data_IF_387444165043
#
_entry.id   IF_387444165043
#
_cell.length_a   1.000
_cell.length_b   1.000
_cell.length_c   1.000
_cell.angle_alpha   90.00
_cell.angle_beta   90.00
_cell.angle_gamma   90.00
#
_symmetry.space_group_name_H-M   'P 1'
#
loop_
_entity.id
_entity.type
_entity.pdbx_description
1 polymer ?
#
# COMPACT_ATOMS: atom_id res chain seq x y z
N UNK A 1 12.65 -2.97 39.53
CA UNK A 1 11.38 -4.37 38.96
C UNK A 1 11.47 -4.70 37.97
N UNK A 2 12.10 -5.84 37.70
CA UNK A 2 12.65 -5.58 36.02
C UNK A 2 11.52 -6.44 35.40
N UNK A 3 10.79 -5.77 34.58
CA UNK A 3 9.94 -6.49 33.65
C UNK A 3 10.51 -7.67 33.03
N UNK A 4 9.92 -9.12 33.51
CA UNK A 4 10.68 -10.39 32.27
C UNK A 4 10.02 -9.58 30.60
N UNK A 5 10.98 -9.55 29.85
CA UNK A 5 11.08 -10.00 28.55
C UNK A 5 10.23 -11.02 28.13
N UNK A 6 8.83 -11.43 28.16
CA UNK A 6 8.29 -12.14 27.43
C UNK A 6 8.26 -12.00 26.28
N UNK A 7 8.78 -12.81 25.53
CA UNK A 7 8.93 -12.37 23.44
C UNK A 7 7.97 -12.02 23.29
N UNK A 8 7.69 -11.25 22.39
CA UNK A 8 7.05 -10.64 21.51
C UNK A 8 5.83 -11.66 20.76
N UNK A 9 4.56 -11.46 21.01
CA UNK A 9 3.25 -12.38 20.48
C UNK A 9 4.02 -12.28 19.05
N UNK A 10 4.57 -12.99 18.04
CA UNK A 10 4.58 -13.27 16.92
C UNK A 10 3.55 -12.43 15.67
N UNK A 11 2.41 -11.98 16.41
CA UNK A 11 1.37 -12.38 16.14
C UNK A 11 1.17 -10.21 15.39
N UNK A 12 2.16 -9.52 16.36
CA UNK A 12 2.01 -8.02 16.14
C UNK A 12 2.75 -7.76 14.37
N UNK A 13 3.75 -8.57 14.01
CA UNK A 13 4.57 -8.20 13.01
C UNK A 13 3.72 -8.34 11.60
N UNK A 14 2.86 -9.12 11.78
CA UNK A 14 2.17 -9.22 10.57
C UNK A 14 0.70 -8.36 10.62
N UNK A 15 0.73 -7.34 11.37
CA UNK A 15 -0.23 -6.45 11.05
C UNK A 15 0.14 -5.08 11.19
N UNK A 16 -0.83 -4.49 10.36
CA UNK A 16 -0.71 -3.23 9.75
C UNK A 16 -0.99 -1.70 10.84
N UNK A 17 0.74 -1.45 11.65
CA UNK A 17 0.41 -0.52 12.25
C UNK A 17 -0.38 0.93 11.74
N UNK A 18 -0.75 1.86 12.86
CA UNK A 18 -1.60 2.52 12.75
C UNK A 18 -0.63 4.22 12.15
N UNK A 19 0.91 3.83 13.19
CA UNK A 19 2.09 4.71 12.99
C UNK A 19 2.85 4.73 11.78
N UNK A 20 2.83 5.94 11.01
CA UNK A 20 3.61 5.23 10.24
C UNK A 20 5.03 6.02 10.20
N UNK A 21 4.99 6.82 11.41
CA UNK A 21 6.19 7.78 11.46
C UNK A 21 6.57 7.03 12.98
N UNK A 22 8.29 7.09 12.77
CA UNK A 22 9.12 6.69 14.02
C UNK A 22 10.10 7.45 14.82
N UNK A 23 10.40 8.79 14.18
CA UNK A 23 10.86 9.82 13.68
C UNK A 23 10.03 11.14 14.61
N UNK A 24 10.33 11.39 16.08
CA UNK A 24 9.83 12.86 16.73
C UNK A 24 9.79 13.94 15.63
N UNK A 25 10.53 13.77 14.98
CA UNK A 25 10.52 15.38 14.14
C UNK A 25 9.92 15.32 12.79
N UNK A 26 9.37 13.94 12.39
CA UNK A 26 7.92 13.82 11.52
C UNK A 26 6.87 13.95 11.94
N UNK A 27 6.77 14.37 13.33
CA UNK A 27 5.34 14.97 13.42
C UNK A 27 4.56 16.19 13.34
N UNK A 28 5.41 16.71 12.88
CA UNK A 28 5.59 18.43 12.49
C UNK A 28 4.84 18.04 10.59
N UNK A 29 5.39 17.19 10.15
CA UNK A 29 5.19 17.01 8.83
C UNK A 29 4.30 16.35 8.38
N UNK A 30 3.09 15.46 9.37
CA UNK A 30 1.96 14.97 9.54
C UNK A 30 0.74 16.35 9.42
N UNK A 31 0.15 15.99 8.88
CA UNK A 31 -1.05 17.06 8.44
C UNK A 31 -1.50 17.26 10.20
N UNK A 32 -2.56 18.60 9.50
CA UNK A 32 -3.52 18.78 11.02
C UNK A 32 -4.82 18.51 10.68
N UNK A 33 -4.97 17.41 11.98
CA UNK A 33 -6.64 17.09 11.81
C UNK A 33 -7.86 18.19 11.94
N UNK A 34 -8.57 18.15 10.61
CA UNK A 34 -9.69 18.86 10.52
C UNK A 34 -10.48 19.24 11.70
N UNK A 35 -11.05 19.73 12.52
CA UNK A 35 -11.92 20.06 13.69
C UNK A 35 -13.14 19.66 14.31
N UNK A 36 -13.62 18.85 12.97
CA UNK A 36 -15.17 17.91 12.98
C UNK A 36 -14.36 16.55 12.88
N UNK A 37 -13.13 16.18 12.56
CA UNK A 37 -12.48 14.85 12.32
C UNK A 37 -13.07 13.89 12.94
N UNK A 38 -13.19 12.62 12.90
CA UNK A 38 -13.48 11.55 13.79
C UNK A 38 -13.25 10.30 13.92
N UNK A 39 -12.16 9.73 14.76
CA UNK A 39 -11.79 8.39 14.96
C UNK A 39 -12.27 7.14 15.83
N UNK A 40 -12.81 6.04 15.44
CA UNK A 40 -13.05 4.42 15.93
C UNK A 40 -11.96 3.85 16.75
N UNK A 41 -11.99 4.06 17.93
CA UNK A 41 -10.74 2.96 18.52
C UNK A 41 -11.22 2.23 19.45
N UNK A 42 -10.91 1.06 19.28
CA UNK A 42 -11.91 -0.50 19.69
C UNK A 42 -10.71 -1.29 20.76
N UNK A 43 -11.22 -1.67 21.50
CA UNK A 43 -10.42 -1.71 22.77
C UNK A 43 -10.67 -3.62 23.14
N UNK A 44 -9.76 -4.43 23.60
CA UNK A 44 -10.51 -5.69 23.78
C UNK A 44 -10.93 -6.04 25.00
N UNK A 45 -11.22 -5.22 25.91
CA UNK A 45 -11.82 -5.27 27.62
C UNK A 45 -12.25 -3.80 27.45
N UNK A 46 -13.38 -4.20 28.37
CA UNK A 46 -14.28 -2.78 29.20
C UNK A 46 -13.44 -2.05 29.86
N UNK A 47 -12.14 -2.48 30.60
CA UNK A 47 -11.37 -2.06 31.66
C UNK A 47 -10.26 -0.93 30.45
N UNK A 48 -9.95 -1.93 29.37
CA UNK A 48 -9.04 -0.87 28.73
C UNK A 48 -9.44 0.39 27.79
N UNK A 49 -11.17 0.25 27.33
CA UNK A 49 -11.60 1.22 27.35
C UNK A 49 -12.02 2.32 28.36
N UNK A 50 -12.20 1.45 29.01
CA UNK A 50 -12.63 3.11 30.32
C UNK A 50 -11.58 3.44 30.94
N UNK A 51 -10.26 3.19 30.74
CA UNK A 51 -9.41 3.59 31.28
C UNK A 51 -8.43 4.89 30.12
N UNK A 52 -8.65 4.21 28.72
CA UNK A 52 -8.85 5.43 27.81
C UNK A 52 -9.45 6.55 27.88
N UNK A 53 -11.04 6.02 28.12
CA UNK A 53 -12.23 7.37 28.06
C UNK A 53 -11.90 7.82 29.42
N UNK A 54 -11.47 7.95 29.99
CA UNK A 54 -10.74 8.71 31.33
C UNK A 54 -9.43 9.47 30.97
N UNK A 55 -8.17 9.09 30.05
CA UNK A 55 -7.40 9.79 29.91
C UNK A 55 -7.67 10.61 29.00
N UNK A 56 -8.46 10.23 27.93
CA UNK A 56 -8.67 10.93 26.97
C UNK A 56 -9.22 12.06 27.50
N UNK A 57 -10.77 11.77 28.27
CA UNK A 57 -11.12 13.08 29.13
C UNK A 57 -10.47 13.94 29.68
N UNK A 58 -9.58 13.55 30.30
CA UNK A 58 -8.29 14.68 31.29
C UNK A 58 -7.94 15.41 30.40
N UNK A 59 -7.37 14.93 29.03
CA UNK A 59 -6.77 16.02 27.72
C UNK A 59 -7.81 16.69 27.66
N UNK A 60 -8.58 16.17 26.85
CA UNK A 60 -9.92 17.11 26.58
C UNK A 60 -10.46 18.41 27.31
N UNK A 61 -10.32 18.23 28.81
CA UNK A 61 -10.53 19.59 29.40
C UNK A 61 -9.25 20.70 29.47
N UNK A 62 -8.23 20.14 28.86
CA UNK A 62 -7.44 21.20 28.94
C UNK A 62 -7.82 21.92 27.64
N UNK A 63 -7.52 23.29 27.58
CA UNK A 63 -8.40 24.20 26.61
C UNK A 63 -7.40 24.60 25.65
N UNK A 64 -6.70 24.06 25.16
CA UNK A 64 -5.72 24.40 23.77
C UNK A 64 -6.42 23.16 22.38
N UNK A 65 -7.37 22.54 22.34
CA UNK A 65 -7.80 22.01 20.97
C UNK A 65 -8.69 22.68 20.23
N UNK A 66 -8.68 22.66 18.80
CA UNK A 66 -9.48 22.86 17.86
C UNK A 66 -10.38 21.60 17.56
N UNK A 67 -11.81 21.17 18.44
CA UNK A 67 -12.37 20.37 18.26
C UNK A 67 -14.23 21.30 18.17
N UNK A 68 -14.92 21.01 17.04
CA UNK A 68 -16.14 21.51 16.81
C UNK A 68 -17.19 20.61 17.74
N UNK A 69 -16.80 18.94 17.70
CA UNK A 69 -17.67 18.51 18.55
C UNK A 69 -16.92 17.56 19.79
N UNK A 70 -16.47 18.22 20.94
CA UNK A 70 -15.84 17.41 21.70
C UNK A 70 -15.60 16.16 22.77
N UNK A 71 -17.15 15.45 22.20
CA UNK A 71 -17.84 14.50 22.86
C UNK A 71 -17.22 13.27 22.66
N UNK A 72 -17.14 12.29 22.86
CA UNK A 72 -16.26 10.96 23.27
C UNK A 72 -17.09 9.76 23.62
N UNK A 73 -17.81 9.34 22.83
CA UNK A 73 -18.97 8.82 23.00
C UNK A 73 -18.39 6.73 22.37
N UNK A 74 -19.04 6.48 23.42
CA UNK A 74 -18.93 4.64 23.46
C UNK A 74 -19.78 4.06 22.77
N UNK A 75 -19.16 2.83 22.34
CA UNK A 75 -19.55 1.79 21.16
C UNK A 75 -19.52 0.95 21.32
N UNK A 76 -21.10 0.32 21.61
CA UNK A 76 -21.38 -1.20 21.58
C UNK A 76 -21.73 -1.86 20.74
N UNK A 77 -21.72 -1.59 19.71
CA UNK A 77 -22.20 -2.52 18.48
C UNK A 77 -21.44 -3.70 18.33
N UNK A 78 -20.15 -4.13 19.36
CA UNK A 78 -19.01 -5.29 18.80
C UNK A 78 -19.22 -6.06 20.10
N UNK A 79 -19.64 -5.36 20.96
CA UNK A 79 -19.67 -6.42 22.37
C UNK A 79 -20.62 -7.64 22.11
N UNK A 80 -19.92 -8.68 22.90
CA UNK A 80 -19.02 -8.26 24.01
C UNK A 80 -16.93 -9.03 23.55
N UNK A 81 -17.33 -8.85 21.90
CA UNK A 81 -16.53 -9.24 21.25
C UNK A 81 -14.95 -7.79 21.25
N UNK A 82 -15.38 -6.57 21.53
CA UNK A 82 -14.60 -5.71 21.22
C UNK A 82 -15.92 -4.03 21.57
N UNK A 83 -14.87 -3.30 22.44
CA UNK A 83 -15.19 -2.64 23.17
C UNK A 83 -14.99 -1.26 22.55
N UNK A 84 -15.70 -0.29 22.14
CA UNK A 84 -15.47 1.18 21.04
C UNK A 84 -15.29 2.75 21.78
N UNK A 85 -14.71 3.50 21.74
CA UNK A 85 -14.84 5.04 21.47
C UNK A 85 -14.97 5.47 19.96
N UNK A 86 -15.70 5.90 20.25
CA UNK A 86 -15.51 7.63 18.79
C UNK A 86 -14.93 8.71 19.42
N UNK A 87 -13.92 8.96 19.06
CA UNK A 87 -13.13 10.37 19.61
C UNK A 87 -13.04 11.20 18.52
N UNK A 88 -12.96 12.45 19.22
CA UNK A 88 -12.30 13.39 18.28
C UNK A 88 -10.81 13.26 17.43
N UNK A 89 -11.05 13.74 16.35
CA UNK A 89 -9.57 13.46 15.71
C UNK A 89 -8.90 14.27 15.78
N UNK A 90 -8.83 15.49 16.20
CA UNK A 90 -7.64 15.81 16.85
C UNK A 90 -7.26 16.16 18.44
N UNK A 91 -8.27 15.48 19.22
CA UNK A 91 -7.98 14.74 20.61
C UNK A 91 -7.24 13.50 20.36
N UNK A 92 -7.13 12.72 19.29
CA UNK A 92 -6.63 11.50 19.47
C UNK A 92 -5.29 11.57 19.17
N UNK A 93 -4.69 13.01 17.81
CA UNK A 93 -3.79 13.23 17.65
C UNK A 93 -3.08 13.63 18.43
N UNK A 94 -3.97 14.55 19.65
CA UNK A 94 -2.49 15.18 20.39
C UNK A 94 -1.48 13.76 21.53
N UNK A 95 -3.19 12.96 21.74
CA UNK A 95 -3.15 12.08 22.19
C UNK A 95 -1.85 11.03 22.15
N UNK A 96 -1.99 10.43 21.46
CA UNK A 96 -1.50 9.21 20.66
C UNK A 96 -0.11 9.50 19.37
N UNK A 97 -0.29 10.87 19.38
CA UNK A 97 0.80 11.05 18.06
C UNK A 97 1.67 12.26 18.91
N UNK A 98 1.43 13.55 18.99
CA UNK A 98 1.72 14.66 19.41
C UNK A 98 2.31 13.95 20.77
N UNK A 99 1.80 14.09 21.84
CA UNK A 99 2.44 13.81 23.37
C UNK A 99 3.47 12.67 23.39
N UNK A 100 3.01 11.79 22.84
CA UNK A 100 4.31 10.84 23.71
C UNK A 100 5.30 10.55 22.88
N UNK A 101 6.38 9.92 23.04
CA UNK A 101 7.41 9.57 22.56
C UNK A 101 7.25 8.41 21.75
N UNK A 102 6.98 8.56 20.16
CA UNK A 102 7.44 7.34 19.20
C UNK A 102 8.26 7.00 18.33
N UNK A 103 9.16 6.57 19.28
CA UNK A 103 11.16 6.45 18.90
C UNK A 103 10.54 4.86 18.75
N UNK A 104 11.27 3.87 18.17
CA UNK A 104 11.12 2.45 18.39
C UNK A 104 11.94 2.14 19.65
N UNK A 105 10.75 1.33 20.04
CA UNK A 105 11.06 0.53 21.18
C UNK A 105 10.97 -0.99 20.76
N UNK A 106 12.58 -1.45 21.86
CA UNK A 106 12.52 -2.97 21.29
C UNK A 106 10.89 -3.67 21.35
N UNK A 107 11.19 -4.53 20.04
CA UNK A 107 9.52 -5.23 20.33
C UNK A 107 8.76 -4.61 19.32
N UNK A 108 8.51 -3.42 19.52
CA UNK A 108 7.56 -2.28 18.81
C UNK A 108 7.91 -1.89 17.76
N UNK A 109 8.99 -2.79 16.82
CA UNK A 109 9.53 -2.05 15.45
C UNK A 109 8.58 -2.55 14.43
N UNK A 110 8.51 -1.62 13.23
CA UNK A 110 7.78 -1.51 12.36
C UNK A 110 8.01 -2.13 11.21
N UNK A 111 9.44 -2.19 11.25
CA UNK A 111 10.93 -2.76 10.00
C UNK A 111 10.93 -1.39 9.12
N UNK A 112 9.75 -0.69 8.96
CA UNK A 112 9.56 0.42 7.71
C UNK A 112 10.13 1.78 8.28
N UNK A 113 10.68 2.69 7.15
CA UNK A 113 11.16 3.75 7.43
C UNK A 113 10.24 5.08 8.15
N UNK A 114 10.53 5.71 8.18
CA UNK A 114 9.73 6.95 8.73
C UNK A 114 9.16 7.95 8.08
N UNK A 115 7.50 7.62 7.34
CA UNK A 115 7.41 8.74 6.76
C UNK A 115 5.97 9.27 6.23
N UNK A 116 5.99 10.69 6.94
CA UNK A 116 4.72 11.14 7.37
C UNK A 116 3.48 11.33 6.29
N UNK A 117 3.75 11.03 4.77
CA UNK A 117 3.02 11.06 3.95
C UNK A 117 2.23 10.00 4.13
N UNK A 118 2.74 8.61 4.33
CA UNK A 118 2.08 7.02 5.14
C UNK A 118 0.88 7.75 6.30
N UNK A 119 1.51 8.73 7.33
CA UNK A 119 0.96 8.81 8.70
C UNK A 119 -0.77 9.41 8.00
N UNK A 120 -0.24 10.48 7.57
CA UNK A 120 -1.59 11.24 6.36
C UNK A 120 -2.65 10.85 5.81
N UNK A 121 -2.08 9.56 4.86
CA UNK A 121 -2.93 8.23 4.45
C UNK A 121 -3.79 7.63 5.36
N UNK A 122 -3.14 7.22 6.70
CA UNK A 122 -3.54 6.24 7.74
C UNK A 122 -4.74 7.10 8.35
N UNK A 123 -4.49 8.25 8.23
CA UNK A 123 -5.54 9.18 9.16
C UNK A 123 -6.74 9.66 8.28
N UNK A 124 -6.42 9.46 6.96
CA UNK A 124 -7.71 9.62 5.74
C UNK A 124 -8.24 8.44 6.03
N UNK A 125 -7.58 7.70 6.01
CA UNK A 125 -8.64 6.04 5.65
C UNK A 125 -10.11 6.12 6.95
N UNK A 126 -9.19 5.82 8.19
CA UNK A 126 -9.72 6.07 9.69
C UNK A 126 -10.55 7.39 9.99
N UNK A 127 -10.54 8.41 9.27
CA UNK A 127 -11.93 9.41 9.17
C UNK A 127 -12.52 8.94 7.72
N UNK A 128 -12.47 7.88 7.18
CA UNK A 128 -13.57 7.65 6.02
C UNK A 128 -14.54 6.56 6.02
N UNK A 129 -15.95 7.17 6.47
CA UNK A 129 -16.76 6.80 6.96
C UNK A 129 -17.33 6.35 5.75
N UNK A 130 -17.19 6.33 4.10
CA UNK A 130 -17.78 5.38 3.07
C UNK A 130 -16.67 4.29 2.94
N UNK A 131 -16.08 4.37 3.12
CA UNK A 131 -15.55 2.87 3.01
C UNK A 131 -16.33 1.84 3.73
N UNK A 132 -16.26 0.41 2.56
CA UNK A 132 -16.69 -0.65 3.05
C UNK A 132 -15.77 -1.69 3.20
N UNK A 133 -14.66 -2.31 3.94
CA UNK A 133 -15.57 -2.31 5.52
C UNK A 133 -14.92 -1.13 6.03
N UNK A 134 -15.43 0.05 7.08
CA UNK A 134 -14.81 1.26 7.57
C UNK A 134 -13.58 0.02 8.33
N UNK A 135 -13.10 1.59 8.06
CA UNK A 135 -11.20 1.72 8.59
C UNK A 135 -11.69 2.11 10.24
N UNK A 136 -11.18 1.41 11.22
CA UNK A 136 -11.03 2.02 12.28
C UNK A 136 -9.78 1.83 13.09
N UNK A 137 -9.72 2.27 14.50
CA UNK A 137 -8.37 1.84 15.01
C UNK A 137 -8.82 0.48 15.72
N UNK A 138 -7.44 -0.37 16.25
CA UNK A 138 -7.80 -1.40 17.13
C UNK A 138 -6.91 -1.56 18.39
N UNK A 139 -6.29 -0.97 19.41
CA UNK A 139 -5.53 -0.77 20.76
C UNK A 139 -5.43 -1.96 20.91
N UNK A 140 -3.82 -2.98 20.62
CA UNK A 140 -3.52 -4.01 20.20
C UNK A 140 -3.24 -4.31 22.02
N UNK A 141 -2.29 -3.24 22.50
CA UNK A 141 -1.94 -3.35 23.40
C UNK A 141 -2.66 -3.45 25.26
N UNK A 142 -2.97 -4.79 25.15
CA UNK A 142 -3.55 -5.18 26.34
C UNK A 142 -3.40 -4.60 27.94
N UNK A 143 -2.23 -4.29 27.99
CA UNK A 143 -1.29 -3.62 29.19
C UNK A 143 -1.18 -2.32 29.58
N UNK A 144 -1.31 -1.49 28.49
CA UNK A 144 -1.22 0.39 28.27
C UNK A 144 -1.98 0.27 26.67
N UNK A 145 -3.34 0.30 27.13
CA UNK A 145 -4.28 0.91 26.42
C UNK A 145 -4.04 2.82 25.57
N UNK A 146 -3.17 3.24 26.27
CA UNK A 146 -2.46 4.39 25.83
C UNK A 146 -1.25 4.15 25.18
N UNK A 147 -1.01 3.19 24.79
CA UNK A 147 0.49 3.24 24.09
C UNK A 147 0.25 3.57 22.62
N UNK A 148 0.65 4.35 22.22
CA UNK A 148 0.59 4.83 20.63
C UNK A 148 1.01 3.35 19.74
N UNK A 149 1.95 2.94 19.75
CA UNK A 149 2.55 1.75 18.92
C UNK A 149 2.00 0.65 19.29
N UNK A 150 0.48 0.42 20.10
CA UNK A 150 -0.44 -0.90 19.84
C UNK A 150 -1.59 -0.31 19.06
N UNK A 151 -1.80 0.77 18.71
CA UNK A 151 -2.46 1.12 17.37
C UNK A 151 -2.73 0.51 16.39
N UNK A 152 -3.43 -0.28 15.65
CA UNK A 152 -3.32 -1.06 14.28
C UNK A 152 -4.53 -0.40 13.91
N UNK A 153 -4.64 -0.39 12.50
CA UNK A 153 -5.03 -0.51 11.52
C UNK A 153 -5.95 -1.79 11.70
N UNK A 154 -7.25 -1.48 11.57
CA UNK A 154 -8.94 -2.35 11.66
C UNK A 154 -9.69 -2.01 10.67
N UNK A 155 -10.14 -3.59 10.09
CA UNK A 155 -11.36 -3.19 9.61
C UNK A 155 -12.51 -3.77 10.49
N UNK A 156 -13.74 -2.64 10.44
CA UNK A 156 -15.38 -2.90 11.40
C UNK A 156 -16.25 -3.65 10.52
N UNK A 157 -16.52 -5.08 10.43
CA UNK A 157 -16.86 -5.82 9.59
C UNK A 157 -17.83 -6.56 10.63
N UNK A 158 -18.25 -7.73 10.36
CA UNK A 158 -19.00 -8.52 11.28
C UNK A 158 -18.69 -8.43 12.78
N UNK A 159 -17.58 -8.42 12.61
CA UNK A 159 -15.96 -8.12 13.92
C UNK A 159 -15.37 -6.71 13.52
N UNK A 160 -14.88 -6.14 14.64
CA UNK A 160 -13.74 -5.46 14.62
C UNK A 160 -12.10 -5.97 14.73
N UNK A 161 -11.23 -6.73 13.58
CA UNK A 161 -10.50 -7.14 13.20
C UNK A 161 -8.92 -6.28 12.61
N UNK A 162 -8.10 -6.21 13.37
CA UNK A 162 -6.72 -5.80 13.20
C UNK A 162 -6.21 -6.51 11.02
N UNK A 163 -5.87 -5.74 10.22
CA UNK A 163 -5.57 -5.85 8.86
C UNK A 163 -4.11 -6.14 9.41
N UNK A 164 -4.21 -7.65 8.50
CA UNK A 164 -2.77 -8.20 8.40
C UNK A 164 -2.37 -7.73 6.87
N UNK A 165 -1.41 -8.24 6.53
CA UNK A 165 -1.17 -7.56 5.05
C UNK A 165 -1.50 -9.26 4.47
N UNK A 166 -2.45 -8.48 3.21
CA UNK A 166 -3.26 -9.33 1.72
C UNK A 166 -1.99 -9.75 1.23
N UNK A 167 -2.70 -11.35 0.17
CA UNK A 167 -1.77 -11.36 -0.90
C UNK A 167 -1.76 -10.23 -2.12
N UNK A 168 -1.01 -9.46 -2.84
CA UNK A 168 -0.76 -8.50 -3.57
C UNK A 168 -0.57 -9.17 -4.74
N UNK A 169 -1.66 -9.84 -6.13
CA UNK A 169 -1.79 -10.24 -7.29
C UNK A 169 -0.71 -9.30 -7.85
N UNK A 170 0.59 -10.28 -8.07
CA UNK A 170 1.71 -9.42 -9.41
C UNK A 170 1.00 -9.38 -10.66
N UNK A 171 0.84 -10.41 -11.04
CA UNK A 171 0.68 -10.97 -12.73
C UNK A 171 -0.17 -12.01 -12.90
N UNK A 172 -0.65 -12.43 -13.79
CA UNK A 172 -1.78 -13.68 -14.32
C UNK A 172 -1.15 -13.97 -15.52
N UNK A 173 -0.62 -15.07 -15.78
CA UNK A 173 -0.43 -15.61 -16.79
C UNK A 173 -1.31 -16.60 -17.82
N UNK A 174 -1.37 -16.58 -18.56
CA UNK A 174 -2.69 -17.39 -19.32
C UNK A 174 -2.49 -18.19 -20.84
N UNK A 175 -2.79 -19.12 -21.15
CA UNK A 175 -2.93 -19.73 -22.90
C UNK A 175 -3.92 -19.80 -23.27
N UNK A 176 -3.89 -18.96 -24.55
CA UNK A 176 -4.72 -18.98 -25.77
C UNK A 176 -6.15 -17.61 -25.21
N UNK A 177 -5.90 -17.28 -24.78
CA UNK A 177 -7.14 -15.94 -24.40
C UNK A 177 -6.77 -15.10 -25.50
N UNK A 178 -8.31 -14.44 -25.66
CA UNK A 178 -7.88 -13.21 -26.55
C UNK A 178 -8.20 -12.12 -25.65
N UNK A 179 -7.59 -11.03 -25.36
CA UNK A 179 -7.78 -9.88 -24.74
C UNK A 179 -8.56 -8.43 -25.25
N UNK A 180 -9.63 -7.77 -24.87
CA UNK A 180 -9.60 -6.74 -25.31
C UNK A 180 -8.75 -5.44 -24.99
N UNK A 181 -8.51 -4.51 -25.82
CA UNK A 181 -7.74 -3.39 -25.32
C UNK A 181 -8.31 -2.76 -24.07
N UNK A 182 -7.79 -1.88 -23.07
CA UNK A 182 -7.73 -1.11 -22.51
C UNK A 182 -8.77 -0.24 -22.72
N UNK A 183 -9.34 0.47 -21.84
CA UNK A 183 -10.42 2.01 -22.10
C UNK A 183 -9.16 2.88 -22.16
N UNK A 184 -9.95 3.84 -23.18
CA UNK A 184 -8.89 4.89 -23.78
C UNK A 184 -8.41 5.99 -22.01
N UNK A 185 -9.71 6.45 -21.17
CA UNK A 185 -9.00 6.46 -19.99
C UNK A 185 -7.46 5.95 -19.54
N UNK A 186 -7.48 4.38 -19.72
CA UNK A 186 -6.58 3.98 -19.27
C UNK A 186 -5.22 3.75 -19.72
N UNK A 187 -5.49 3.77 -21.14
CA UNK A 187 -4.28 4.25 -22.48
C UNK A 187 -4.21 5.85 -21.65
N UNK A 188 -4.90 6.69 -21.76
CA UNK A 188 -4.22 8.08 -21.48
C UNK A 188 -3.49 7.87 -19.78
N UNK A 189 -4.21 7.43 -18.72
CA UNK A 189 -3.40 7.10 -17.56
C UNK A 189 -1.84 6.08 -17.53
N UNK A 190 -1.69 5.63 -18.62
CA UNK A 190 -0.37 4.63 -19.12
C UNK A 190 0.21 5.70 -19.55
N UNK A 191 0.09 6.77 -20.59
CA UNK A 191 1.04 7.85 -21.35
C UNK A 191 1.36 8.86 -19.87
N UNK A 192 0.67 9.12 -19.13
CA UNK A 192 0.59 9.87 -17.60
C UNK A 192 1.88 9.22 -16.72
N UNK A 193 1.72 7.83 -16.49
CA UNK A 193 2.97 7.10 -15.93
C UNK A 193 4.34 7.06 -16.61
N UNK A 194 4.02 6.49 -18.05
CA UNK A 194 5.45 6.83 -18.66
C UNK A 194 6.53 8.14 -18.33
N UNK A 195 5.12 9.21 -18.93
CA UNK A 195 5.46 10.81 -18.80
C UNK A 195 6.73 10.83 -17.56
N UNK A 196 5.98 10.59 -16.39
CA UNK A 196 6.05 10.94 -15.02
C UNK A 196 7.36 10.12 -14.86
N UNK A 197 7.53 8.85 -14.61
CA UNK A 197 8.49 7.61 -15.10
C UNK A 197 9.57 8.30 -15.85
N UNK A 198 9.45 8.71 -16.75
CA UNK A 198 10.80 9.02 -17.60
C UNK A 198 11.56 10.50 -16.78
N UNK A 199 10.34 11.73 -16.31
CA UNK A 199 10.78 12.71 -15.59
C UNK A 199 11.94 12.68 -14.29
N UNK A 200 11.06 11.01 -13.93
CA UNK A 200 11.71 10.97 -12.05
C UNK A 200 13.65 10.09 -12.61
N UNK A 201 13.82 9.45 -14.13
CA UNK A 201 14.90 8.90 -14.78
C UNK A 201 15.84 9.66 -14.77
N UNK A 202 15.37 11.54 -15.69
CA UNK A 202 16.45 12.58 -16.23
C UNK A 202 16.50 13.30 -14.74
N UNK A 203 15.70 12.72 -13.82
CA UNK A 203 16.46 13.75 -12.61
C UNK A 203 16.82 12.86 -11.48
N UNK A 204 17.97 12.00 -11.06
CA UNK A 204 18.62 11.26 -10.17
C UNK A 204 18.69 11.95 -8.89
N UNK A 205 17.79 11.35 -7.92
CA UNK A 205 18.16 11.60 -6.38
C UNK A 205 18.56 10.72 -5.11
N UNK A 206 18.29 10.88 -4.26
CA UNK A 206 19.31 10.14 -3.04
C UNK A 206 17.63 8.92 -2.34
N UNK A 207 16.86 10.17 -3.07
CA UNK A 207 15.34 9.55 -2.25
C UNK A 207 14.96 8.05 -3.51
N UNK A 208 14.53 7.11 -2.64
CA UNK A 208 13.74 6.17 -2.99
C UNK A 208 12.60 6.48 -4.29
N UNK A 209 12.32 5.32 -4.68
CA UNK A 209 11.39 5.31 -6.18
C UNK A 209 9.79 5.76 -5.07
N UNK A 210 9.54 5.09 -4.77
CA UNK A 210 7.97 5.05 -3.37
C UNK A 210 8.25 7.12 -2.79
N UNK A 211 9.07 7.78 -2.23
CA UNK A 211 8.96 8.85 -2.24
C UNK A 211 9.47 9.67 -3.02
N UNK A 212 10.01 9.35 -4.04
CA UNK A 212 9.73 10.19 -5.68
C UNK A 212 8.26 10.56 -6.12
N UNK A 213 7.70 9.24 -6.16
CA UNK A 213 6.59 9.31 -6.95
C UNK A 213 5.21 9.43 -6.24
N UNK A 214 5.41 9.78 -4.44
CA UNK A 214 4.48 10.63 -3.60
C UNK A 214 4.56 12.10 -3.56
N UNK A 215 5.51 12.55 -4.20
CA UNK A 215 5.88 13.87 -4.69
C UNK A 215 5.08 14.15 -5.99
N UNK A 216 5.12 13.28 -7.28
CA UNK A 216 4.42 13.37 -7.90
C UNK A 216 3.19 13.48 -7.81
N UNK A 217 2.95 12.50 -6.92
CA UNK A 217 1.08 12.36 -6.80
C UNK A 217 0.42 13.31 -5.78
N UNK A 218 1.45 13.99 -4.99
CA UNK A 218 1.64 15.56 -4.50
C UNK A 218 1.06 16.92 -5.20
N UNK A 219 2.10 16.86 -6.42
CA UNK A 219 1.81 17.74 -7.53
C UNK A 219 0.58 17.43 -8.59
N UNK A 220 0.37 16.57 -9.04
CA UNK A 220 -0.49 16.26 -9.77
C UNK A 220 -1.65 16.36 -8.81
N UNK A 221 -2.10 15.73 -7.79
CA UNK A 221 -3.50 16.52 -6.81
C UNK A 221 -3.17 17.87 -6.47
N UNK A 222 -2.26 18.54 -6.26
CA UNK A 222 -2.75 20.47 -6.53
C UNK A 222 -2.71 20.58 -7.56
N UNK A 223 -2.94 19.82 -9.00
CA UNK A 223 -3.33 20.45 -10.05
C UNK A 223 -4.88 20.01 -10.39
N UNK A 224 -5.33 19.10 -9.47
CA UNK A 224 -6.45 18.46 -9.75
C UNK A 224 -6.71 17.13 -10.44
N UNK A 225 -5.13 16.40 -10.73
CA UNK A 225 -5.42 14.97 -11.43
C UNK A 225 -5.74 14.09 -10.51
N UNK A 226 -7.14 13.34 -11.01
CA UNK A 226 -7.18 12.34 -9.84
C UNK A 226 -8.37 11.57 -10.82
N UNK A 227 -7.59 10.25 -11.17
CA UNK A 227 -7.96 8.80 -12.07
C UNK A 227 -9.28 8.99 -10.89
N UNK A 228 -10.31 7.95 -11.97
CA UNK A 228 -11.25 7.03 -11.02
C UNK A 228 -10.80 5.72 -11.08
N UNK A 229 -10.53 5.49 -9.73
CA UNK A 229 -9.94 3.91 -9.80
C UNK A 229 -11.15 3.16 -9.46
N UNK A 230 -11.38 1.99 -10.30
CA UNK A 230 -12.16 1.35 -10.24
C UNK A 230 -12.09 -0.01 -9.22
N UNK A 231 -13.29 -0.37 -8.20
CA UNK A 231 -13.06 -1.48 -7.41
C UNK A 231 -12.22 -2.19 -7.30
N UNK A 232 -11.59 -2.84 -8.51
CA UNK A 232 -10.45 -3.88 -8.69
C UNK A 232 -9.58 -3.69 -9.20
N UNK A 233 -9.01 -1.84 -8.85
CA UNK A 233 -8.45 -1.46 -9.71
C UNK A 233 -8.21 -1.50 -11.55
N UNK A 234 -7.25 -0.85 -12.36
CA UNK A 234 -7.19 -0.89 -13.46
C UNK A 234 -7.11 -2.24 -14.48
N UNK A 235 -7.17 -2.57 -15.41
CA UNK A 235 -7.32 -4.00 -16.37
C UNK A 235 -8.00 -4.51 -17.24
N UNK A 236 -7.94 -5.25 -18.29
CA UNK A 236 -8.51 -5.53 -19.06
C UNK A 236 -9.90 -6.25 -18.58
N UNK A 237 -11.29 -6.76 -19.16
CA UNK A 237 -12.44 -7.03 -18.98
C UNK A 237 -12.03 -9.04 -18.15
N UNK A 238 -11.33 -9.34 -18.66
CA UNK A 238 -10.87 -10.92 -18.62
C UNK A 238 -9.92 -10.25 -17.28
N UNK A 239 -9.05 -10.18 -17.11
CA UNK A 239 -7.88 -9.77 -15.91
C UNK A 239 -9.00 -9.68 -15.00
N UNK A 240 -9.46 -8.34 -14.84
CA UNK A 240 -10.41 -8.65 -14.10
C UNK A 240 -11.48 -9.05 -13.70
N UNK A 241 -12.03 -9.73 -14.38
CA UNK A 241 -12.86 -11.21 -13.78
C UNK A 241 -12.30 -12.16 -12.83
N UNK A 242 -11.05 -12.03 -13.60
CA UNK A 242 -10.13 -13.30 -12.91
C UNK A 242 -9.54 -13.01 -11.55
N UNK A 243 -9.64 -11.59 -11.30
CA UNK A 243 -9.05 -10.99 -9.66
C UNK A 243 -10.37 -10.94 -9.23
N UNK A 244 -11.69 -10.72 -9.72
CA UNK A 244 -12.65 -10.75 -9.16
C UNK A 244 -13.12 -12.27 -8.57
N UNK A 245 -12.55 -13.22 -9.13
CA UNK A 245 -12.92 -14.44 -8.76
C UNK A 245 -12.29 -14.99 -7.82
N UNK A 246 -10.99 -14.21 -7.69
CA UNK A 246 -9.79 -14.91 -6.86
C UNK A 246 -10.02 -14.19 -5.32
N UNK A 247 -10.52 -12.83 -5.28
CA UNK A 247 -11.15 -11.68 -4.33
C UNK A 247 -12.18 -12.48 -3.81
N UNK A 248 -13.72 -12.98 -4.65
CA UNK A 248 -14.27 -13.84 -4.12
C UNK A 248 -14.24 -15.19 -3.59
N UNK A 249 -13.58 -15.82 -3.96
CA UNK A 249 -12.98 -17.24 -3.39
C UNK A 249 -12.61 -16.95 -1.65
N UNK A 250 -11.42 -16.02 -1.79
CA UNK A 250 -11.00 -15.81 -0.53
C UNK A 250 -11.09 -14.75 0.50
N UNK A 251 -13.01 -14.64 -0.06
CA UNK A 251 -13.47 -13.25 0.99
C UNK A 251 -13.55 -14.17 2.32
N UNK A 252 -13.52 -15.35 2.40
CA UNK A 252 -14.04 -15.62 3.99
C UNK A 252 -13.23 -15.29 4.88
N UNK A 253 -11.33 -14.95 4.34
CA UNK A 253 -10.19 -15.20 4.87
C UNK A 253 -9.54 -13.53 4.52
N UNK A 254 -9.90 -13.16 3.69
CA UNK A 254 -9.80 -11.54 2.90
C UNK A 254 -8.21 -11.57 2.12
N UNK A 255 -7.47 -12.95 1.92
CA UNK A 255 -6.26 -13.15 1.43
C UNK A 255 -5.50 -12.03 -0.06
N UNK A 256 -6.95 -11.67 -0.89
CA UNK A 256 -6.37 -10.71 -1.47
C UNK A 256 -7.77 -10.15 -1.76
N UNK A 257 -7.70 -8.79 -1.82
CA UNK A 257 -8.59 -7.75 -2.00
C UNK A 257 -8.88 -6.69 -2.98
N UNK A 258 -7.66 -6.53 -4.13
CA UNK A 258 -7.71 -5.53 -5.16
C UNK A 258 -6.78 -5.84 -6.37
N UNK A 259 -7.35 -5.07 -7.22
CA UNK A 259 -6.63 -5.34 -8.56
C UNK A 259 -4.85 -6.00 -8.75
N UNK A 260 -4.17 -6.39 -9.57
CA UNK A 260 -3.46 -7.04 -10.05
C UNK A 260 -2.09 -5.56 -10.31
N UNK A 261 -0.82 -5.86 -9.90
CA UNK A 261 0.37 -4.55 -9.52
C UNK A 261 0.42 -4.31 -11.22
N UNK A 262 0.24 -5.25 -12.21
CA UNK A 262 0.89 -5.57 -13.26
C UNK A 262 -0.17 -4.07 -14.28
N UNK A 263 -1.00 -3.52 -13.43
CA UNK A 263 -2.77 -2.44 -13.78
C UNK A 263 -2.12 -1.62 -12.67
N UNK A 264 -1.49 -0.97 -11.95
CA UNK A 264 -0.96 -0.16 -11.07
C UNK A 264 -0.44 0.77 -11.54
N UNK A 265 -0.92 1.87 -12.89
CA UNK A 265 -0.74 2.56 -13.59
C UNK A 265 -0.66 4.11 -12.76
N UNK A 266 -1.55 4.28 -11.85
CA UNK A 266 -1.21 5.55 -10.74
C UNK A 266 0.00 5.49 -10.15
N UNK A 267 0.30 4.60 -9.37
CA UNK A 267 1.13 4.39 -8.11
C UNK A 267 1.79 2.99 -8.46
N UNK A 268 2.81 3.32 -9.49
CA UNK A 268 3.57 1.69 -9.90
C UNK A 268 4.75 1.51 -8.42
N UNK A 269 4.49 0.93 -8.20
CA UNK A 269 5.67 0.12 -6.42
C UNK A 269 6.36 -0.19 -7.08
N UNK A 270 6.91 0.02 -6.04
CA UNK A 270 8.94 -0.99 -5.77
C UNK A 270 8.93 -2.65 -6.20
N UNK A 271 9.44 -2.55 -6.74
CA UNK A 271 8.80 -4.84 -6.82
C UNK A 271 9.72 -5.05 -5.65
N UNK A 272 9.00 -5.78 -4.94
CA UNK A 272 9.01 -7.10 -3.98
C UNK A 272 10.41 -7.80 -4.04
N UNK A 273 11.09 -8.24 -3.35
CA UNK A 273 12.17 -9.19 -3.53
C UNK A 273 12.01 -10.38 -3.71
N UNK A 274 10.92 -10.68 -2.72
CA UNK A 274 10.40 -12.25 -3.17
C UNK A 274 8.66 -12.16 -3.59
N UNK A 275 8.53 -13.48 -4.15
CA UNK A 275 7.20 -13.18 -4.81
C UNK A 275 6.84 -14.97 -4.62
N UNK A 276 5.14 -14.71 -4.30
CA UNK A 276 4.84 -16.40 -4.93
C UNK A 276 4.32 -16.76 -5.89
N UNK A 277 4.96 -17.79 -6.81
CA UNK A 277 4.39 -18.71 -8.40
C UNK A 277 3.41 -19.36 -7.59
N UNK A 278 1.74 -19.48 -8.11
CA UNK A 278 1.32 -20.70 -8.23
C UNK A 278 0.81 -21.09 -9.92
N UNK A 279 1.49 -22.10 -9.79
CA UNK A 279 1.75 -22.88 -11.09
C UNK A 279 0.70 -24.36 -10.73
N UNK A 280 0.28 -24.96 -11.64
CA UNK A 280 0.04 -26.43 -11.98
C UNK A 280 0.75 -27.20 -12.25
N UNK A 281 1.88 -26.70 -12.78
CA UNK A 281 3.12 -27.63 -13.44
C UNK A 281 4.12 -27.78 -12.07
N UNK A 282 4.09 -27.22 -11.26
CA UNK A 282 4.88 -27.67 -9.64
C UNK A 282 4.13 -29.07 -9.80
N UNK A 283 4.95 -29.87 -8.78
CA UNK A 283 4.89 -30.90 -8.03
C UNK A 283 4.09 -30.38 -6.47
N UNK A 284 3.33 -31.03 -6.01
CA UNK A 284 2.64 -30.57 -4.93
C UNK A 284 3.67 -30.63 -3.91
N UNK A 285 3.62 -29.35 -3.23
CA UNK A 285 2.34 -28.32 -3.56
C UNK A 285 2.74 -27.67 -4.67
N UNK A 286 1.08 -26.88 -5.28
CA UNK A 286 1.48 -26.58 -6.83
C UNK A 286 2.04 -25.01 -6.52
N UNK A 287 2.61 -24.64 -5.47
CA UNK A 287 3.43 -23.07 -5.88
C UNK A 287 4.85 -23.54 -4.92
N UNK A 288 5.68 -22.46 -5.32
CA UNK A 288 6.91 -22.30 -4.61
C UNK A 288 7.28 -20.64 -4.49
N UNK A 289 7.76 -19.67 -3.22
CA UNK A 289 8.15 -18.46 -3.49
C UNK A 289 10.03 -18.89 -4.30
N UNK A 290 9.68 -17.21 -4.73
CA UNK A 290 11.14 -17.12 -6.12
C UNK A 290 11.40 -15.78 -5.62
N UNK A 291 12.70 -15.77 -5.93
CA UNK A 291 13.32 -14.07 -5.85
C UNK A 291 12.52 -13.54 -7.13
N UNK A 292 12.64 -12.51 -7.60
CA UNK A 292 12.28 -11.28 -8.31
C UNK A 292 13.17 -12.05 -9.99
N UNK A 293 14.63 -12.56 -9.30
CA UNK A 293 15.46 -12.87 -10.76
C UNK A 293 14.82 -14.48 -10.76
N UNK A 294 14.64 -15.22 -10.48
CA UNK A 294 13.79 -16.39 -10.71
C UNK A 294 12.50 -16.39 -11.16
N UNK A 295 11.41 -15.06 -10.92
CA UNK A 295 10.43 -14.64 -11.31
C UNK A 295 10.56 -14.60 -12.72
N UNK A 296 11.44 -13.47 -13.25
CA UNK A 296 11.64 -13.35 -14.58
C UNK A 296 11.94 -14.19 -15.63
N UNK A 297 13.13 -15.31 -14.94
CA UNK A 297 13.23 -16.50 -15.82
C UNK A 297 12.28 -17.28 -15.67
N UNK A 298 11.36 -17.65 -14.72
CA UNK A 298 9.99 -18.59 -14.72
C UNK A 298 9.31 -17.46 -16.01
N UNK A 299 9.15 -16.77 -15.70
CA UNK A 299 8.04 -16.03 -17.10
C UNK A 299 8.50 -15.91 -18.67
N UNK A 300 9.50 -15.71 -18.37
CA UNK A 300 10.35 -15.87 -20.18
C UNK A 300 10.60 -16.99 -20.10
N UNK A 301 10.35 -18.46 -19.45
CA UNK A 301 10.11 -19.76 -19.87
C UNK A 301 8.74 -20.36 -20.25
N UNK A 302 7.60 -19.68 -19.42
CA UNK A 302 6.62 -20.04 -19.77
C UNK A 302 5.88 -18.89 -20.95
N UNK A 303 6.70 -18.04 -21.48
CA UNK A 303 6.64 -17.61 -22.94
C UNK A 303 7.05 -18.40 -23.95
N UNK A 304 7.70 -18.95 -23.58
CA UNK A 304 8.31 -20.27 -24.99
C UNK A 304 7.45 -21.03 -24.67
N UNK A 305 6.58 -21.40 -23.35
CA UNK A 305 5.37 -22.56 -23.63
C UNK A 305 4.09 -21.80 -24.04
N UNK A 306 4.01 -20.54 -24.84
CA UNK A 306 2.70 -20.16 -25.02
C UNK A 306 2.13 -19.14 -23.99
N UNK A 307 2.90 -18.84 -23.05
CA UNK A 307 1.64 -18.05 -21.97
C UNK A 307 1.93 -16.72 -21.92
N UNK A 308 1.23 -16.18 -22.28
CA UNK A 308 1.15 -14.55 -22.21
C UNK A 308 0.50 -13.93 -20.94
N UNK A 309 1.01 -12.74 -20.52
CA UNK A 309 0.69 -11.31 -19.47
C UNK A 309 0.89 -10.52 -18.95
N UNK A 310 -0.38 -9.58 -18.61
CA UNK A 310 0.06 -8.16 -18.66
C UNK A 310 1.32 -7.84 -17.93
N UNK A 311 1.69 -6.76 -17.96
CA UNK A 311 3.20 -5.95 -17.26
C UNK A 311 2.71 -4.49 -17.06
N UNK A 312 3.18 -3.64 -15.95
CA UNK A 312 3.42 -2.57 -16.02
C UNK A 312 4.22 -1.71 -16.48
N UNK A 313 3.90 -1.24 -17.76
CA UNK A 313 4.56 -0.12 -18.76
C UNK A 313 6.02 0.54 -18.07
N UNK A 314 6.07 0.67 -16.95
CA UNK A 314 7.09 1.78 -16.17
C UNK A 314 7.91 -0.01 -15.27
N UNK A 315 7.52 -1.17 -15.57
CA UNK A 315 8.52 -1.76 -14.87
C UNK A 315 10.02 -2.35 -16.31
N UNK A 316 9.64 -2.52 -17.57
CA UNK A 316 10.83 -2.49 -18.54
C UNK A 316 11.93 -1.57 -18.31
N UNK A 317 11.31 -0.11 -17.89
CA UNK A 317 12.51 0.85 -17.72
C UNK A 317 12.60 1.09 -16.76
N UNK A 318 12.25 0.98 -15.75
CA UNK A 318 12.48 1.32 -14.25
C UNK A 318 13.61 0.29 -13.99
N UNK A 319 13.09 -1.33 -14.26
CA UNK A 319 13.56 -2.44 -13.53
C UNK A 319 14.26 -2.96 -14.00
N UNK A 320 15.79 -3.19 -13.69
CA UNK A 320 16.56 -3.86 -14.48
C UNK A 320 16.13 -5.57 -14.46
N UNK A 321 16.44 -5.73 -16.28
CA UNK A 321 16.07 -6.94 -16.63
C UNK A 321 14.50 -7.71 -17.01
N UNK A 322 13.31 -6.55 -16.92
CA UNK A 322 11.98 -6.77 -17.18
C UNK A 322 11.86 -6.20 -18.74
N UNK A 323 12.92 -5.49 -19.68
CA UNK A 323 12.77 -5.04 -20.45
C UNK A 323 12.74 -6.70 -21.60
N UNK A 324 13.76 -7.49 -21.18
CA UNK A 324 13.70 -8.67 -21.67
C UNK A 324 13.15 -9.60 -21.83
N UNK A 325 12.12 -9.37 -20.13
CA UNK A 325 10.60 -10.21 -20.45
C UNK A 325 10.15 -9.39 -21.18
N UNK A 326 9.55 -8.49 -21.66
CA UNK A 326 8.66 -7.73 -22.55
C UNK A 326 9.17 -7.80 -23.76
N UNK A 327 10.65 -7.98 -24.08
CA UNK A 327 10.97 -8.48 -25.64
C UNK A 327 10.85 -9.83 -26.24
N UNK A 328 10.98 -10.62 -24.81
CA UNK A 328 10.42 -12.43 -25.30
C UNK A 328 8.85 -12.79 -25.57
N UNK A 329 7.87 -11.54 -25.17
CA UNK A 329 6.46 -11.73 -25.42
C UNK A 329 6.53 -11.20 -26.78
N UNK A 330 7.17 -10.24 -27.12
CA UNK A 330 7.15 -9.28 -28.42
C UNK A 330 7.90 -10.64 -29.56
N UNK A 331 8.89 -11.50 -29.28
CA UNK A 331 9.20 -12.52 -30.20
C UNK A 331 8.25 -13.44 -30.31
N UNK A 332 7.25 -13.70 -30.01
CA UNK A 332 6.06 -14.76 -29.98
C UNK A 332 4.99 -14.56 -30.80
N UNK A 333 4.27 -14.91 -31.75
CA UNK A 333 2.97 -14.80 -32.03
C UNK A 333 1.95 -14.67 -31.19
N UNK A 334 1.86 -15.04 -29.98
CA UNK A 334 1.05 -15.20 -28.77
C UNK A 334 1.18 -13.66 -28.40
N UNK A 335 2.38 -13.69 -27.64
CA UNK A 335 2.69 -12.57 -26.79
C UNK A 335 2.59 -10.91 -28.01
N UNK A 336 2.92 -11.23 -29.56
CA UNK A 336 2.85 -10.34 -29.68
C UNK A 336 1.23 -9.82 -30.52
N UNK A 337 0.29 -10.49 -30.23
CA UNK A 337 -0.93 -10.25 -30.21
C UNK A 337 -2.17 -10.09 -28.86
N UNK A 338 -1.62 -10.83 -27.78
CA UNK A 338 -1.68 -9.89 -26.20
C UNK A 338 -0.98 -8.46 -26.43
N UNK A 339 0.10 -8.19 -26.44
CA UNK A 339 0.74 -7.22 -26.38
C UNK A 339 0.28 -5.87 -27.47
N UNK A 340 -0.74 -6.20 -28.83
CA UNK A 340 -1.15 -5.30 -29.36
C UNK A 340 -2.85 -4.92 -29.07
N UNK A 341 -3.18 -6.18 -28.20
CA UNK A 341 -4.19 -5.70 -27.39
C UNK A 341 -4.35 -4.79 -26.28
N UNK A 342 -3.25 -5.00 -25.18
CA UNK A 342 -3.18 -3.97 -24.20
C UNK A 342 -2.70 -2.75 -24.54
N UNK A 343 -1.84 -2.50 -25.53
CA UNK A 343 -0.93 -1.48 -26.08
C UNK A 343 -0.64 -1.71 -27.49
N UNK A 344 -2.10 -1.04 -28.07
CA UNK A 344 -1.81 -1.16 -29.90
C UNK A 344 -1.04 -0.35 -30.58
N UNK A 345 -0.15 -0.67 -31.43
CA UNK A 345 0.81 0.12 -32.28
C UNK A 345 0.36 1.80 -32.08
N UNK A 346 -0.75 1.98 -32.76
CA UNK A 346 -1.30 3.22 -32.73
C UNK A 346 -1.36 4.83 -31.50
N UNK A 347 -0.97 3.81 -30.60
CA UNK A 347 -0.56 4.65 -28.97
C UNK A 347 0.64 4.99 -28.89
N UNK A 348 1.42 4.30 -29.92
CA UNK A 348 2.82 4.71 -29.29
C UNK A 348 3.31 3.78 -28.10
N UNK A 349 2.65 2.97 -27.18
CA UNK A 349 2.88 2.91 -25.99
C UNK A 349 5.04 2.18 -25.64
N UNK A 350 4.53 0.95 -26.47
CA UNK A 350 5.77 0.46 -26.77
C UNK A 350 7.20 0.94 -27.34
N UNK A 351 6.45 1.78 -28.37
CA UNK A 351 7.95 2.80 -28.63
C UNK A 351 8.47 3.35 -27.72
N UNK A 352 6.84 4.11 -26.99
CA UNK A 352 7.61 5.32 -25.80
C UNK A 352 8.65 4.15 -24.48
N UNK A 353 8.20 2.91 -24.23
CA UNK A 353 8.98 2.14 -23.44
C UNK A 353 10.19 1.98 -24.44
N UNK A 354 10.41 1.93 -25.55
CA UNK A 354 11.95 1.52 -26.21
C UNK A 354 12.71 2.59 -25.98
N UNK A 355 12.07 3.71 -26.06
CA UNK A 355 13.00 5.34 -26.82
C UNK A 355 12.99 5.68 -25.04
N UNK A 356 12.66 5.48 -23.88
CA UNK A 356 13.43 5.97 -22.34
C UNK A 356 14.56 4.78 -22.26
N UNK A 357 14.25 3.29 -22.50
CA UNK A 357 15.05 2.49 -22.09
C UNK A 357 16.46 2.73 -22.90
N UNK A 358 16.00 3.34 -23.92
CA UNK A 358 17.76 3.25 -25.18
C UNK A 358 18.25 4.21 -24.17
N UNK A 359 17.41 5.63 -23.59
CA UNK A 359 18.10 6.87 -23.10
C UNK A 359 18.32 6.87 -21.78
N UNK A 360 18.15 5.55 -21.13
CA UNK A 360 17.95 5.00 -19.61
C UNK A 360 18.04 3.14 -19.37
N UNK A 361 19.17 3.13 -19.88
CA UNK A 361 19.36 1.81 -19.99
C UNK A 361 19.86 1.21 -18.56
N UNK A 362 20.32 1.59 -16.99
CA UNK A 362 20.32 1.00 -16.09
C UNK A 362 18.78 1.33 -15.33
N UNK A 363 17.99 1.82 -15.86
CA UNK A 363 16.83 2.40 -15.35
C UNK A 363 16.97 2.96 -14.19
N UNK A 364 15.85 2.67 -13.02
CA UNK A 364 16.51 4.34 -11.97
C UNK A 364 17.33 3.36 -11.01
N UNK A 365 18.32 4.29 -10.66
CA UNK A 365 19.11 4.60 -10.03
C UNK A 365 19.28 5.44 -8.72
N UNK A 366 19.40 4.96 -7.61
CA UNK A 366 19.35 5.77 -6.43
C UNK A 366 20.86 6.87 -6.12
N UNK A 367 20.61 7.89 -6.16
CA UNK A 367 22.02 8.48 -5.95
C UNK A 367 22.88 8.06 -4.52
N UNK A 368 23.83 7.72 -4.32
CA UNK A 368 24.74 7.36 -3.48
C UNK A 368 25.10 8.39 -2.69
N UNK A 369 24.39 9.31 -1.80
CA UNK A 369 25.51 10.07 -0.89
C UNK A 369 26.66 9.57 -0.74
N UNK A 370 27.58 10.64 -0.90
CA UNK A 370 28.69 10.50 -0.95
C UNK A 370 29.29 10.70 0.71
N UNK A 371 29.10 10.17 1.50
CA UNK A 371 28.98 9.67 2.89
C UNK A 371 29.98 8.17 3.31
N UNK A 372 31.11 8.39 3.86
CA UNK A 372 31.73 7.45 4.80
C UNK A 372 31.37 6.04 4.68
N UNK A 373 31.67 5.26 4.15
CA UNK A 373 31.61 3.89 4.21
C UNK A 373 31.94 3.13 5.52
N UNK A 374 31.24 3.12 6.66
CA UNK A 374 31.36 1.82 7.49
C UNK A 374 30.31 0.97 7.69
N UNK A 375 30.62 -0.38 7.44
CA UNK A 375 29.63 -1.70 7.36
C UNK A 375 28.26 -1.26 8.16
N UNK A 376 27.03 -1.77 8.16
CA UNK A 376 26.03 -2.59 8.46
C UNK A 376 25.23 -3.26 7.25
N UNK A 377 25.92 -4.61 7.19
CA UNK A 377 25.09 -5.18 6.42
C UNK A 377 23.92 -5.89 7.36
N UNK A 378 22.76 -6.16 7.57
CA UNK A 378 21.83 -6.84 7.80
C UNK A 378 20.23 -6.26 7.72
N UNK A 379 19.39 -7.27 6.92
CA UNK A 379 18.06 -7.53 7.44
C UNK A 379 17.03 -5.97 7.40
N UNK A 380 17.11 -5.81 5.67
CA UNK A 380 15.26 -4.73 5.77
C UNK A 380 14.66 -5.62 4.95
N UNK A 381 13.86 -6.79 5.62
CA UNK A 381 12.60 -7.38 5.60
C UNK A 381 11.43 -6.18 5.17
N UNK A 382 10.43 -7.26 3.67
CA UNK A 382 9.82 -6.43 2.94
C UNK A 382 8.29 -5.95 4.32
N UNK A 383 7.41 -5.17 3.61
CA UNK A 383 6.29 -4.76 3.30
C UNK A 383 5.99 -3.66 2.76
N UNK A 384 6.35 -3.61 1.55
CA UNK A 384 5.55 -2.12 0.67
C UNK A 384 4.12 -2.61 -0.16
N UNK A 385 3.06 -3.22 0.89
CA UNK A 385 1.94 -3.42 -0.10
C UNK A 385 1.16 -2.51 -0.71
N UNK A 386 0.24 -3.09 -1.18
CA UNK A 386 -0.92 -2.49 -1.87
C UNK A 386 -2.05 -1.83 -1.01
N UNK A 387 -1.87 -1.86 0.06
CA UNK A 387 -2.26 -1.03 1.24
C UNK A 387 -2.51 0.46 0.42
N UNK A 388 -0.97 0.62 0.22
CA UNK A 388 -1.09 2.42 0.24
C UNK A 388 -1.25 2.50 -1.06
N UNK A 389 -1.86 1.74 -2.22
CA UNK A 389 -2.35 1.89 -3.38
C UNK A 389 -3.88 2.20 -2.82
N UNK A 390 -4.62 1.21 -2.24
CA UNK A 390 -5.98 1.77 -1.70
C UNK A 390 -6.09 2.37 -0.93
N UNK A 391 -4.99 3.08 -0.32
CA UNK A 391 -5.41 3.93 0.51
C UNK A 391 -5.08 5.47 -0.37
N UNK A 392 -4.42 5.57 -1.09
CA UNK A 392 -3.90 6.74 -2.26
C UNK A 392 -5.41 6.82 -3.22
N UNK A 393 -5.97 5.44 -3.77
CA UNK A 393 -7.08 5.78 -4.10
C UNK A 393 -7.95 6.30 -3.06
N UNK A 394 -8.07 5.90 -1.85
CA UNK A 394 -8.92 6.93 -1.09
C UNK A 394 -9.01 8.61 -0.65
N UNK A 395 -7.06 9.00 -0.69
CA UNK A 395 -7.08 10.24 -1.06
C UNK A 395 -7.61 11.49 -2.06
N UNK A 396 -8.12 10.63 -3.44
CA UNK A 396 -7.68 11.06 -4.42
C UNK A 396 -9.93 11.34 -4.31
N UNK A 397 -10.42 10.61 -3.91
CA UNK A 397 -11.90 11.24 -3.67
C UNK A 397 -12.45 11.91 -3.12
N UNK A 398 -11.39 12.34 -2.30
CA UNK A 398 -11.91 14.24 -1.06
C UNK A 398 -11.57 15.20 -1.56
N UNK A 399 -10.71 15.39 -2.71
CA UNK A 399 -10.72 16.72 -2.92
C UNK A 399 -12.21 17.50 -3.25
N UNK A 400 -12.93 16.46 -3.51
CA UNK A 400 -14.09 16.94 -4.68
C UNK A 400 -15.52 17.68 -3.48
N UNK A 401 -15.09 17.65 -1.99
CA UNK A 401 -15.48 18.99 -1.33
C UNK A 401 -15.13 19.87 -0.90
N UNK A 402 -14.79 20.66 -2.10
CA UNK A 402 -14.45 22.26 -2.05
C UNK A 402 -16.23 22.68 -2.33
#
# INVERSE_FOLDING_TARGET
MQRSLEAFPKEVRSQVPFLQISKNEHKTQVEASPADARTKIFYKTVANRDFAHQALQKVLKEHSLKIKVPEIKLISKYEPVSFGLDVPEPLMREVYIMRPDISPILGWETGRDSEPAFMDMNLHAVRDEKTTPQVVLYQFDSADPMNPLGLLIAYAESSVKPVVSDFDTFTVGSKGFRYAGFPEKQIELIHWSLKHTKRLLEAPDHKGWTSRWLEVLKQEANQGFHPNVPKFGFGDDISCSLVEDVVHETEACGAVRHGAECFNFYFPQELDQEFLIVWDGFKDPPWRNVSELELRDFLKKRVDDGYTFPFNPVWPIRDSGWYEVVQKLRATSEGKATLESWYPPKTGILDEIDRIRAQHPDGFQKRELLQHKKSFAANIQDVVGCELADLADHEVGRFLDV
#
